data_IF_372022678038
#
_entry.id   IF_372022678038
#
_cell.length_a   1.000
_cell.length_b   1.000
_cell.length_c   1.000
_cell.angle_alpha   90.00
_cell.angle_beta   90.00
_cell.angle_gamma   90.00
#
_symmetry.space_group_name_H-M   'P 1'
#
loop_
_entity.id
_entity.type
_entity.pdbx_description
1 polymer ?
#
# COMPACT_ATOMS: atom_id res chain seq x y z
N UNK A 1 -78.14 -33.80 6.49
CA UNK A 1 -77.12 -32.21 5.94
C UNK A 1 -75.76 -32.92 6.46
N UNK A 2 -75.20 -33.26 5.83
CA UNK A 2 -74.87 -33.18 4.52
C UNK A 2 -74.11 -31.92 4.37
N UNK A 3 -72.46 -32.38 3.59
CA UNK A 3 -71.60 -31.24 2.82
C UNK A 3 -70.73 -30.45 3.63
N UNK A 4 -69.50 -30.22 3.98
CA UNK A 4 -68.69 -30.35 2.74
C UNK A 4 -67.14 -31.07 3.15
N UNK A 5 -66.52 -32.02 2.73
CA UNK A 5 -65.03 -32.21 2.52
C UNK A 5 -64.34 -31.39 1.55
N UNK A 6 -63.12 -31.05 1.92
CA UNK A 6 -62.47 -30.51 0.97
C UNK A 6 -61.02 -30.40 1.21
N UNK A 7 -60.01 -31.55 1.04
CA UNK A 7 -59.27 -31.69 0.31
C UNK A 7 -57.81 -31.59 0.97
N UNK A 8 -57.28 -32.46 1.57
CA UNK A 8 -55.57 -32.37 1.64
C UNK A 8 -54.87 -32.79 0.39
N UNK A 9 -53.94 -31.87 0.19
CA UNK A 9 -52.99 -32.39 -1.24
C UNK A 9 -51.71 -33.00 -0.76
N UNK A 10 -51.90 -34.52 -0.47
CA UNK A 10 -50.80 -35.62 -0.91
C UNK A 10 -49.43 -34.91 -2.02
N UNK A 11 -48.80 -34.19 -0.78
CA UNK A 11 -47.66 -33.83 -2.35
C UNK A 11 -47.13 -35.07 -2.52
N UNK A 12 -46.46 -35.71 -3.36
CA UNK A 12 -45.92 -37.02 -3.91
C UNK A 12 -44.13 -36.30 -3.53
N UNK A 13 -43.81 -37.13 -3.18
CA UNK A 13 -42.14 -37.03 -2.29
C UNK A 13 -41.55 -37.96 -3.26
N UNK A 14 -41.90 -38.87 -4.34
CA UNK A 14 -41.18 -39.42 -4.82
C UNK A 14 -40.35 -38.62 -6.33
N UNK A 15 -38.89 -39.13 -6.48
CA UNK A 15 -37.72 -38.41 -7.12
C UNK A 15 -37.30 -37.19 -6.79
N UNK A 16 -36.25 -37.39 -6.05
CA UNK A 16 -35.29 -36.77 -5.78
C UNK A 16 -34.01 -37.19 -6.03
N UNK A 17 -33.72 -37.23 -7.82
CA UNK A 17 -32.33 -38.13 -8.24
C UNK A 17 -31.08 -38.19 -7.24
N UNK A 18 -31.00 -39.06 -6.45
CA UNK A 18 -29.35 -39.43 -5.83
C UNK A 18 -28.37 -38.34 -6.99
N UNK A 19 -28.15 -36.97 -6.08
CA UNK A 19 -26.78 -36.22 -6.62
C UNK A 19 -25.67 -37.34 -6.36
N UNK A 20 -25.17 -37.55 -7.47
CA UNK A 20 -23.38 -38.56 -6.99
C UNK A 20 -22.51 -37.49 -6.56
N UNK A 21 -22.58 -38.18 -5.43
CA UNK A 21 -21.11 -36.93 -4.50
C UNK A 21 -20.13 -37.38 -5.39
N UNK A 22 -19.62 -36.87 -6.11
CA UNK A 22 -18.18 -36.55 -6.57
C UNK A 22 -17.54 -36.72 -6.25
N UNK A 23 -16.86 -37.55 -5.84
CA UNK A 23 -15.05 -37.72 -5.04
C UNK A 23 -14.10 -37.38 -5.70
N UNK A 24 -14.15 -36.84 -6.69
CA UNK A 24 -12.97 -36.29 -7.04
C UNK A 24 -12.14 -35.37 -6.15
N UNK A 25 -11.98 -35.93 -4.77
CA UNK A 25 -10.96 -35.09 -3.86
C UNK A 25 -9.29 -35.26 -4.79
N UNK A 26 -9.52 -34.36 -5.80
CA UNK A 26 -7.99 -34.23 -6.39
C UNK A 26 -7.15 -33.45 -4.99
N UNK A 27 -6.04 -33.61 -5.16
CA UNK A 27 -5.14 -33.52 -3.91
C UNK A 27 -4.58 -32.02 -4.97
N UNK A 28 -4.41 -30.85 -3.50
CA UNK A 28 -4.18 -29.85 -4.01
C UNK A 28 -2.71 -30.05 -5.43
N UNK A 29 -2.76 -29.29 -5.91
CA UNK A 29 -2.02 -29.03 -7.32
C UNK A 29 -0.59 -28.96 -6.58
N UNK A 30 0.26 -28.68 -7.09
CA UNK A 30 1.87 -28.75 -6.32
C UNK A 30 1.69 -27.10 -6.84
N UNK A 31 2.24 -25.85 -5.60
CA UNK A 31 2.26 -24.77 -6.16
C UNK A 31 3.35 -24.49 -6.99
N UNK A 32 2.44 -23.67 -7.89
CA UNK A 32 3.20 -23.33 -9.00
C UNK A 32 4.36 -22.79 -9.27
N UNK A 33 5.66 -23.25 -9.62
CA UNK A 33 6.61 -22.91 -9.45
C UNK A 33 6.73 -21.54 -9.17
N UNK A 34 6.36 -20.40 -9.99
CA UNK A 34 5.97 -19.31 -9.60
C UNK A 34 6.00 -19.18 -8.18
N UNK A 35 4.92 -19.70 -7.47
CA UNK A 35 4.25 -18.93 -6.21
C UNK A 35 5.54 -19.21 -5.30
N UNK A 36 6.25 -20.59 -5.29
CA UNK A 36 7.22 -20.95 -4.77
C UNK A 36 8.24 -19.79 -4.89
N UNK A 37 8.98 -19.79 -5.91
CA UNK A 37 9.71 -18.58 -6.53
C UNK A 37 9.65 -17.15 -5.79
N UNK A 38 8.75 -16.52 -5.91
CA UNK A 38 7.58 -15.46 -5.25
C UNK A 38 7.70 -15.78 -3.44
N UNK A 39 7.58 -16.71 -3.43
CA UNK A 39 7.95 -17.01 -1.80
C UNK A 39 9.12 -16.99 -1.36
N UNK A 40 10.09 -17.58 -2.02
CA UNK A 40 11.53 -17.15 -1.46
C UNK A 40 12.06 -16.38 -1.91
N UNK A 41 11.79 -15.14 -2.73
CA UNK A 41 12.09 -14.19 -2.75
C UNK A 41 11.47 -13.27 -1.46
N UNK A 42 10.40 -12.94 -0.94
CA UNK A 42 9.75 -12.68 -0.19
C UNK A 42 10.78 -13.19 1.65
N UNK A 43 10.52 -14.42 1.49
CA UNK A 43 11.16 -14.89 2.21
C UNK A 43 13.41 -14.57 2.51
N UNK A 44 13.73 -14.10 1.75
CA UNK A 44 15.26 -13.50 1.52
C UNK A 44 14.87 -12.02 1.61
N UNK A 45 14.12 -11.42 1.34
CA UNK A 45 14.38 -10.38 1.47
C UNK A 45 13.66 -10.22 3.41
N UNK A 46 13.26 -10.99 3.81
CA UNK A 46 13.32 -11.07 5.00
C UNK A 46 14.09 -11.72 5.96
N UNK A 47 15.51 -12.66 5.32
CA UNK A 47 16.54 -12.70 6.20
C UNK A 47 17.37 -11.36 5.77
N UNK A 48 17.32 -10.81 4.86
CA UNK A 48 18.31 -9.75 4.61
C UNK A 48 18.02 -8.53 5.20
N UNK A 49 16.80 -8.58 5.61
CA UNK A 49 16.32 -7.26 6.87
C UNK A 49 16.92 -7.82 8.32
N UNK A 50 16.82 -9.39 8.46
CA UNK A 50 16.84 -9.22 9.93
C UNK A 50 18.93 -9.52 10.08
N UNK A 51 19.81 -9.33 8.56
CA UNK A 51 21.36 -9.06 8.80
C UNK A 51 21.46 -7.67 9.05
N UNK A 52 20.43 -6.77 8.19
CA UNK A 52 20.26 -5.29 8.56
C UNK A 52 20.36 -4.71 9.67
N UNK A 53 19.29 -5.23 10.39
CA UNK A 53 18.70 -5.10 11.74
C UNK A 53 19.63 -5.49 12.76
N UNK A 54 20.70 -6.43 12.01
CA UNK A 54 22.14 -7.09 13.31
C UNK A 54 22.96 -5.88 13.36
N UNK A 55 23.16 -5.99 11.80
CA UNK A 55 24.44 -4.66 11.47
C UNK A 55 24.13 -3.32 12.42
N UNK A 56 22.83 -2.55 12.38
CA UNK A 56 22.08 -1.28 12.82
C UNK A 56 22.44 -1.37 13.92
N UNK A 57 22.03 -1.97 15.38
CA UNK A 57 22.27 -2.05 16.56
C UNK A 57 23.75 -1.57 17.16
N UNK A 58 24.21 -0.99 16.95
CA UNK A 58 25.17 -0.78 17.95
C UNK A 58 25.32 1.44 18.30
N UNK A 59 24.88 1.93 17.98
CA UNK A 59 25.17 3.71 18.22
C UNK A 59 23.46 4.02 18.23
N UNK A 60 23.71 5.25 19.31
CA UNK A 60 22.25 5.76 19.24
C UNK A 60 22.00 6.49 18.05
N UNK A 61 20.65 6.96 17.38
CA UNK A 61 20.17 7.47 16.40
C UNK A 61 20.90 9.08 16.80
N UNK A 62 21.68 9.49 15.79
CA UNK A 62 22.55 10.79 16.21
C UNK A 62 20.77 11.83 16.00
N UNK A 63 20.87 12.79 16.74
CA UNK A 63 19.82 13.48 17.44
C UNK A 63 19.68 14.71 15.66
N UNK A 64 18.41 14.38 14.86
CA UNK A 64 18.60 15.90 14.03
C UNK A 64 18.06 15.30 12.68
N UNK A 65 18.05 14.12 12.16
CA UNK A 65 17.75 13.95 10.63
C UNK A 65 16.71 13.73 10.51
N UNK A 66 15.87 12.40 11.14
CA UNK A 66 14.34 11.97 11.02
C UNK A 66 13.70 12.85 12.06
N UNK A 67 13.89 13.89 12.60
CA UNK A 67 12.98 14.68 13.57
C UNK A 67 11.67 15.32 12.73
N UNK A 68 12.61 16.12 11.64
CA UNK A 68 11.87 17.32 10.47
C UNK A 68 10.25 16.02 9.91
N UNK A 69 10.42 14.93 9.48
CA UNK A 69 9.67 14.68 8.68
C UNK A 69 8.57 13.62 10.04
N UNK A 70 9.49 13.32 11.18
CA UNK A 70 8.37 12.52 12.31
C UNK A 70 7.49 13.68 12.91
N UNK A 71 8.21 15.19 13.08
CA UNK A 71 7.77 16.14 13.81
C UNK A 71 6.44 16.54 12.67
N UNK A 72 6.73 16.72 11.44
CA UNK A 72 5.70 17.00 10.44
C UNK A 72 4.51 16.07 10.14
N UNK A 73 4.69 14.42 10.54
CA UNK A 73 3.71 13.39 10.74
C UNK A 73 2.86 13.81 12.25
N UNK A 74 3.91 14.39 13.63
CA UNK A 74 3.01 14.28 14.57
C UNK A 74 1.76 15.34 14.72
N UNK A 75 2.53 16.62 13.91
CA UNK A 75 1.57 17.98 14.31
C UNK A 75 0.86 18.35 12.78
N UNK A 76 1.44 17.60 11.43
CA UNK A 76 0.41 17.39 10.10
C UNK A 76 -0.99 16.57 10.59
N UNK A 77 -2.10 16.53 9.48
CA UNK A 77 -3.23 15.83 9.13
C UNK A 77 -3.05 14.72 8.11
N UNK A 78 -1.68 15.42 7.40
CA UNK A 78 -1.12 14.77 6.12
C UNK A 78 0.19 13.71 6.69
N UNK A 79 0.62 12.56 5.85
CA UNK A 79 1.26 10.99 5.71
C UNK A 79 2.51 11.92 6.08
N UNK A 80 2.66 12.80 4.92
CA UNK A 80 4.69 12.82 4.86
C UNK A 80 4.31 14.24 4.06
N UNK A 81 5.89 14.96 3.89
CA UNK A 81 5.95 16.07 3.20
C UNK A 81 7.03 15.96 2.05
N UNK A 82 6.50 16.98 1.24
CA UNK A 82 7.48 17.25 -0.29
C UNK A 82 7.92 18.06 0.06
N UNK A 83 9.28 18.23 0.08
CA UNK A 83 9.78 19.91 -0.20
C UNK A 83 10.30 19.87 -1.76
N UNK A 84 9.80 21.63 -1.74
CA UNK A 84 10.16 21.72 -3.15
C UNK A 84 11.30 23.09 -3.16
N UNK A 85 11.37 23.69 -4.33
CA UNK A 85 12.35 25.04 -4.59
C UNK A 85 11.13 25.76 -4.95
N UNK A 86 10.01 25.80 -5.41
CA UNK A 86 8.77 26.80 -5.26
C UNK A 86 8.70 27.52 -4.41
N UNK A 87 7.39 27.96 -4.14
CA UNK A 87 7.30 29.14 -3.01
C UNK A 87 6.43 27.96 -1.83
N UNK A 88 5.74 27.06 -2.47
CA UNK A 88 5.23 25.81 -1.48
C UNK A 88 6.34 25.03 -1.38
N UNK A 89 5.93 24.19 -0.42
CA UNK A 89 6.18 23.00 -0.26
C UNK A 89 4.93 21.92 -0.09
N UNK A 90 4.70 20.55 -0.01
CA UNK A 90 3.67 20.08 -0.18
C UNK A 90 3.32 18.65 0.82
N UNK A 91 1.78 18.64 1.01
CA UNK A 91 1.72 17.68 2.34
C UNK A 91 1.18 16.17 1.39
N UNK A 92 1.38 15.33 1.98
CA UNK A 92 0.74 14.27 1.13
C UNK A 92 -0.11 12.87 1.92
N UNK A 93 -1.44 12.88 1.85
CA UNK A 93 -1.94 11.83 2.19
C UNK A 93 -2.54 10.82 1.03
N UNK A 94 -1.88 9.41 1.18
CA UNK A 94 -2.11 8.03 0.72
C UNK A 94 -3.32 7.75 1.02
N UNK A 95 -4.34 6.80 0.62
CA UNK A 95 -4.96 6.08 0.78
C UNK A 95 -5.08 5.29 2.34
N UNK A 96 -5.64 4.97 3.13
CA UNK A 96 -5.62 4.63 4.66
C UNK A 96 -4.66 3.07 4.85
N UNK A 97 -5.03 2.08 3.72
CA UNK A 97 -3.86 0.99 3.55
C UNK A 97 -2.41 1.24 3.78
N UNK A 98 -2.21 2.12 2.43
CA UNK A 98 -0.57 2.89 2.11
C UNK A 98 -0.41 3.71 2.97
N UNK A 99 -1.18 4.45 3.66
CA UNK A 99 -0.56 5.24 5.01
C UNK A 99 -0.33 4.66 5.88
N UNK A 100 -0.72 2.95 6.04
CA UNK A 100 0.02 2.13 7.25
C UNK A 100 1.00 1.95 6.77
N UNK A 101 1.26 1.29 5.24
CA UNK A 101 2.36 0.64 4.35
C UNK A 101 3.46 1.48 4.90
N UNK A 102 3.37 3.30 4.31
CA UNK A 102 4.35 4.25 4.84
C UNK A 102 4.91 4.16 6.35
N UNK A 103 4.04 4.03 6.92
CA UNK A 103 4.34 4.42 8.39
C UNK A 103 4.93 3.10 8.93
N UNK A 104 4.78 2.07 8.61
CA UNK A 104 6.06 0.90 8.34
C UNK A 104 6.94 1.60 8.18
N UNK A 105 6.97 1.49 6.97
CA UNK A 105 8.64 1.89 6.36
C UNK A 105 9.62 2.67 6.97
N UNK A 106 8.56 4.01 7.20
CA UNK A 106 9.13 5.55 8.12
C UNK A 106 9.60 4.74 9.12
N UNK A 107 9.24 4.06 10.45
CA UNK A 107 9.68 3.97 11.63
C UNK A 107 10.71 2.74 11.19
N UNK A 108 10.86 1.85 10.74
CA UNK A 108 12.05 0.96 9.96
C UNK A 108 13.29 1.74 9.48
N UNK A 109 12.85 2.88 8.54
CA UNK A 109 14.45 3.36 8.41
C UNK A 109 14.78 4.27 9.73
N UNK A 110 13.67 4.67 10.52
CA UNK A 110 14.32 5.83 11.32
C UNK A 110 15.23 4.34 12.42
N UNK A 111 14.55 3.57 12.40
CA UNK A 111 15.03 2.44 13.37
C UNK A 111 16.80 1.82 12.80
N UNK A 112 16.67 2.01 11.60
CA UNK A 112 18.28 1.47 10.77
C UNK A 112 19.49 2.59 11.11
N UNK A 113 18.35 3.92 11.17
CA UNK A 113 19.35 5.18 10.99
C UNK A 113 20.18 5.51 10.15
N UNK A 114 21.41 6.50 9.86
CA UNK A 114 22.35 6.36 9.03
C UNK A 114 23.26 5.60 8.90
N UNK A 115 23.31 4.93 7.65
CA UNK A 115 24.32 3.86 7.17
C UNK A 115 26.01 4.86 7.49
N UNK A 116 26.76 3.48 8.32
CA UNK A 116 28.19 3.42 8.74
C UNK A 116 28.89 2.78 7.27
N UNK A 117 28.95 3.88 6.41
CA UNK A 117 29.72 3.11 5.52
C UNK A 117 29.16 2.43 3.94
N UNK A 118 29.70 2.20 2.86
CA UNK A 118 29.46 2.05 1.66
C UNK A 118 28.34 0.84 1.35
N UNK A 119 28.80 -0.57 2.12
CA UNK A 119 27.94 -1.49 2.08
C UNK A 119 26.44 -1.76 3.03
N UNK A 120 26.44 -0.85 4.08
CA UNK A 120 25.32 -0.42 4.77
C UNK A 120 24.78 0.46 3.96
N UNK A 121 24.96 1.48 3.09
CA UNK A 121 24.25 2.31 2.09
C UNK A 121 23.71 1.71 1.36
N UNK A 122 24.11 0.76 0.35
CA UNK A 122 23.36 -0.56 -0.55
C UNK A 122 22.69 -0.97 0.32
N UNK A 123 22.65 -1.90 1.44
CA UNK A 123 21.92 -2.56 1.93
C UNK A 123 20.56 -1.59 2.41
N UNK A 124 20.36 -0.46 2.92
CA UNK A 124 19.64 0.20 3.17
C UNK A 124 18.49 1.04 2.49
N UNK A 125 19.85 1.81 0.95
CA UNK A 125 19.23 2.23 -0.29
C UNK A 125 18.08 0.92 -1.21
N UNK A 126 18.65 -0.05 -1.09
CA UNK A 126 17.68 -1.37 -1.45
C UNK A 126 16.40 -2.15 -0.88
N UNK A 127 16.76 -1.86 0.43
CA UNK A 127 15.85 -2.66 1.16
C UNK A 127 14.62 -1.87 0.79
N UNK A 128 13.35 -3.12 1.19
CA UNK A 128 11.56 -2.32 0.76
C UNK A 128 10.79 -1.05 1.64
N UNK A 129 11.91 -0.51 2.47
CA UNK A 129 11.23 0.64 3.68
C UNK A 129 11.56 1.58 2.37
N UNK A 130 13.14 1.68 2.26
CA UNK A 130 13.22 2.58 1.35
C UNK A 130 12.81 2.36 -0.27
N UNK A 131 12.66 1.32 -0.20
CA UNK A 131 12.37 1.38 -1.96
C UNK A 131 10.70 2.41 -1.72
N UNK A 132 9.98 1.77 -0.88
CA UNK A 132 8.34 2.01 -0.53
C UNK A 132 8.01 3.52 -0.36
N UNK A 133 9.00 4.05 0.40
CA UNK A 133 9.15 5.27 0.75
C UNK A 133 9.28 6.35 -0.83
N UNK A 134 10.23 5.46 -1.90
CA UNK A 134 10.72 6.45 -2.62
C UNK A 134 9.24 6.39 -3.90
N UNK A 135 9.15 5.30 -3.77
CA UNK A 135 7.54 4.64 -4.93
C UNK A 135 6.53 6.04 -4.58
N UNK A 136 6.26 6.25 -3.40
CA UNK A 136 5.21 7.20 -2.80
C UNK A 136 5.69 8.63 -2.50
N UNK A 137 6.92 8.98 -2.46
CA UNK A 137 7.35 10.33 -2.53
C UNK A 137 7.67 10.33 -4.51
N UNK A 138 8.34 9.74 -5.09
CA UNK A 138 8.01 9.75 -6.67
C UNK A 138 6.75 10.05 -7.10
N UNK A 139 5.81 9.37 -6.76
CA UNK A 139 4.76 9.69 -7.21
C UNK A 139 3.98 10.79 -6.97
N UNK A 140 3.68 11.36 -5.30
CA UNK A 140 3.26 12.70 -5.23
C UNK A 140 4.50 13.79 -5.18
N UNK A 141 5.56 13.67 -5.55
CA UNK A 141 6.41 14.62 -6.60
C UNK A 141 6.14 14.99 -7.70
N UNK A 142 5.73 13.72 -8.73
CA UNK A 142 5.28 13.39 -9.98
C UNK A 142 4.01 14.69 -10.22
N UNK A 143 2.83 14.06 -9.14
CA UNK A 143 2.10 15.13 -9.28
C UNK A 143 2.23 16.75 -8.84
N UNK A 144 3.50 17.20 -8.39
CA UNK A 144 3.15 18.75 -7.68
C UNK A 144 4.49 18.88 -8.24
N UNK A 145 5.11 18.67 -9.75
CA UNK A 145 6.16 19.01 -10.45
C UNK A 145 7.55 19.18 -9.78
N UNK A 146 7.72 18.37 -8.77
CA UNK A 146 9.27 18.37 -7.90
C UNK A 146 10.00 17.31 -8.78
N UNK A 147 11.33 17.51 -8.74
CA UNK A 147 12.77 17.12 -9.88
C UNK A 147 12.88 16.01 -9.12
N UNK A 148 12.89 14.24 -9.64
CA UNK A 148 13.13 13.17 -9.35
C UNK A 148 14.34 13.68 -7.87
N UNK A 149 15.30 14.16 -8.49
CA UNK A 149 16.81 14.45 -8.02
C UNK A 149 16.61 15.40 -6.24
N UNK A 150 15.44 16.17 -6.05
CA UNK A 150 14.79 16.73 -5.17
C UNK A 150 14.21 16.11 -4.19
N UNK A 151 13.83 14.94 -4.63
CA UNK A 151 13.26 13.80 -3.62
C UNK A 151 14.20 12.69 -3.35
N UNK A 152 15.31 12.58 -3.81
CA UNK A 152 16.82 11.95 -3.95
C UNK A 152 17.31 12.21 -2.53
N UNK A 153 17.66 13.41 -3.10
CA UNK A 153 18.12 14.49 -2.03
C UNK A 153 17.59 14.65 -0.27
N UNK A 154 16.06 14.80 -0.35
CA UNK A 154 15.38 15.03 0.71
C UNK A 154 15.46 13.58 1.13
N UNK A 155 15.17 12.39 0.54
CA UNK A 155 15.69 11.06 1.33
C UNK A 155 16.60 10.80 2.04
N UNK A 156 17.67 11.10 1.46
CA UNK A 156 19.16 11.88 1.82
C UNK A 156 19.30 12.00 3.22
N UNK A 157 19.10 13.41 3.14
CA UNK A 157 18.46 14.37 3.95
C UNK A 157 17.95 13.84 5.69
N UNK A 158 16.81 13.23 4.83
CA UNK A 158 16.28 12.64 6.17
C UNK A 158 16.34 11.03 6.89
N UNK A 159 16.80 10.12 5.47
CA UNK A 159 17.80 9.04 6.21
C UNK A 159 18.68 8.48 5.46
N UNK A 160 19.30 9.25 5.31
CA UNK A 160 20.79 8.95 5.35
C UNK A 160 20.99 8.29 3.89
N UNK A 161 19.72 8.29 3.31
CA UNK A 161 20.32 7.27 1.59
C UNK A 161 19.96 7.88 0.31
N UNK A 162 20.87 8.34 -0.74
CA UNK A 162 19.73 8.59 -1.81
C UNK A 162 19.32 7.37 -2.57
N UNK A 163 17.88 6.80 -2.48
CA UNK A 163 17.59 5.71 -3.38
C UNK A 163 17.72 5.50 -4.52
N UNK A 164 18.07 6.68 -5.57
CA UNK A 164 17.96 6.38 -7.37
C UNK A 164 19.31 5.93 -7.61
N UNK A 165 20.13 5.46 -6.85
CA UNK A 165 21.32 4.31 -7.29
C UNK A 165 20.97 3.31 -7.32
N UNK A 166 19.95 3.02 -6.30
CA UNK A 166 20.09 1.08 -5.36
C UNK A 166 18.44 1.17 -6.66
N UNK A 167 17.61 1.69 -6.75
CA UNK A 167 16.06 1.64 -7.60
C UNK A 167 16.01 0.28 -8.39
N UNK A 168 15.23 -0.76 -8.38
CA UNK A 168 15.18 -1.87 -9.14
C UNK A 168 14.19 -1.13 -9.69
N UNK A 169 14.19 -1.79 -11.19
CA UNK A 169 13.67 -1.12 -12.24
C UNK A 169 12.38 -2.41 -12.61
N UNK A 170 11.41 -2.46 -12.21
CA UNK A 170 10.48 -3.25 -12.73
C UNK A 170 9.98 -2.85 -14.11
N UNK A 171 10.00 -4.42 -14.98
CA UNK A 171 9.25 -4.05 -16.02
C UNK A 171 7.93 -3.77 -16.44
N UNK A 172 7.30 -3.15 -17.17
CA UNK A 172 5.65 -3.09 -17.15
C UNK A 172 4.82 -3.94 -16.54
N UNK A 173 5.67 -5.15 -17.47
CA UNK A 173 4.42 -6.81 -17.02
C UNK A 173 4.54 -6.75 -15.34
N UNK A 174 5.99 -6.31 -14.37
CA UNK A 174 5.90 -6.67 -13.36
C UNK A 174 4.78 -5.80 -12.63
N UNK A 175 5.02 -4.78 -13.16
CA UNK A 175 4.16 -3.34 -12.82
C UNK A 175 2.69 -3.47 -12.50
N UNK A 176 2.03 -4.00 -13.73
CA UNK A 176 0.66 -4.56 -14.25
C UNK A 176 -0.05 -5.79 -12.91
N UNK A 177 1.58 -6.63 -12.74
CA UNK A 177 1.22 -8.09 -11.91
C UNK A 177 1.01 -7.72 -10.30
N UNK A 178 1.86 -6.12 -10.06
CA UNK A 178 1.77 -5.99 -9.19
C UNK A 178 0.45 -5.13 -8.73
N UNK A 179 -0.13 -4.56 -9.69
CA UNK A 179 -1.36 -3.48 -9.89
C UNK A 179 -2.71 -4.64 -9.55
N UNK A 180 -2.46 -6.01 -10.23
CA UNK A 180 -3.47 -6.99 -10.20
C UNK A 180 -3.53 -7.80 -8.66
N UNK A 181 -2.66 -7.72 -8.33
CA UNK A 181 -2.18 -8.20 -6.68
C UNK A 181 -2.80 -7.48 -5.74
N UNK A 182 -2.41 -5.82 -5.65
CA UNK A 182 -2.81 -5.11 -4.90
C UNK A 182 -4.38 -4.87 -5.04
N UNK A 183 -4.98 -4.73 -6.20
CA UNK A 183 -5.88 -5.15 -6.36
C UNK A 183 -7.04 -6.38 -6.02
N UNK A 184 -6.69 -7.26 -5.93
CA UNK A 184 -7.20 -8.45 -5.48
C UNK A 184 -6.94 -8.42 -3.77
N UNK A 185 -6.24 -8.13 -3.29
CA UNK A 185 -5.37 -7.75 -1.78
C UNK A 185 -6.86 -6.90 -1.58
N UNK A 186 -7.01 -5.57 -2.21
CA UNK A 186 -7.20 -4.63 -1.58
C UNK A 186 -9.60 -5.24 -1.38
N UNK A 187 -9.47 -5.69 -2.58
CA UNK A 187 -11.48 -6.09 -2.90
C UNK A 187 -11.21 -7.30 -1.66
N UNK A 188 -10.25 -8.20 -1.56
CA UNK A 188 -10.60 -8.94 -0.24
C UNK A 188 -10.85 -8.12 1.13
N UNK A 189 -9.81 -7.56 1.53
CA UNK A 189 -10.22 -6.16 2.38
C UNK A 189 -12.07 -5.45 2.44
N UNK A 190 -12.05 -4.70 1.11
CA UNK A 190 -13.35 -4.22 1.12
C UNK A 190 -13.93 -5.49 1.59
N UNK A 191 -14.25 -6.51 1.34
CA UNK A 191 -15.46 -7.43 1.62
C UNK A 191 -15.58 -7.87 2.72
N UNK A 192 -14.50 -7.85 3.65
CA UNK A 192 -14.12 -8.12 5.25
C UNK A 192 -14.54 -7.35 6.04
N UNK A 193 -14.53 -5.73 5.50
CA UNK A 193 -15.01 -4.70 5.79
C UNK A 193 -16.65 -4.51 5.88
N UNK A 194 -16.85 -4.62 5.19
CA UNK A 194 -18.13 -4.83 3.96
C UNK A 194 -19.14 -5.55 5.61
N UNK A 195 -18.48 -6.67 5.41
CA UNK A 195 -19.10 -7.62 5.99
C UNK A 195 -19.19 -7.89 7.25
N UNK A 196 -17.71 -7.36 8.22
CA UNK A 196 -17.51 -7.55 9.36
C UNK A 196 -17.95 -5.71 10.22
N UNK A 197 -17.87 -4.78 9.55
CA UNK A 197 -18.35 -3.89 10.28
C UNK A 197 -19.42 -2.92 9.62
N UNK A 198 -20.29 -3.06 10.86
CA UNK A 198 -21.94 -2.31 10.03
C UNK A 198 -21.51 -0.92 9.62
N UNK A 199 -20.64 -0.19 10.06
CA UNK A 199 -20.38 1.51 9.48
C UNK A 199 -20.29 1.68 8.01
N UNK A 200 -19.29 0.62 7.98
CA UNK A 200 -18.48 0.42 6.50
C UNK A 200 -19.32 0.39 5.73
N UNK A 201 -20.82 -0.07 5.51
CA UNK A 201 -21.90 -0.04 4.60
C UNK A 201 -22.55 1.97 4.47
N UNK A 202 -22.03 2.65 5.24
CA UNK A 202 -22.64 3.73 4.46
C UNK A 202 -21.36 4.49 3.47
N UNK A 203 -20.40 4.12 3.72
CA UNK A 203 -18.91 4.49 2.85
C UNK A 203 -18.28 3.84 2.01
N UNK A 204 -18.93 2.47 1.67
CA UNK A 204 -18.33 1.58 0.52
C UNK A 204 -18.96 1.36 -0.51
N UNK A 205 -19.20 2.12 -1.83
CA UNK A 205 -19.91 1.52 -3.15
C UNK A 205 -20.21 -0.06 -3.27
N UNK A 206 -21.37 0.17 -3.49
CA UNK A 206 -21.46 -1.83 -3.86
C UNK A 206 -22.14 -1.69 -5.24
N UNK A 207 -22.36 -2.54 -5.96
CA UNK A 207 -23.12 -3.14 -6.88
C UNK A 207 -24.68 -3.52 -7.17
N UNK A 208 -24.84 -4.47 -7.95
CA UNK A 208 -26.14 -4.83 -7.85
C UNK A 208 -26.37 -5.72 -7.22
N UNK A 209 -25.19 -6.46 -7.05
CA UNK A 209 -25.08 -7.96 -6.30
C UNK A 209 -24.81 -8.02 -4.87
N UNK A 210 -24.37 -6.29 -4.09
CA UNK A 210 -23.75 -6.38 -3.17
C UNK A 210 -22.52 -6.65 -3.00
N UNK A 211 -21.88 -6.53 -4.14
CA UNK A 211 -20.31 -6.83 -4.06
C UNK A 211 -19.32 -5.17 -3.79
N UNK A 212 -18.45 -4.71 -3.54
CA UNK A 212 -17.99 -3.80 -3.21
C UNK A 212 -16.99 -3.25 -5.03
N UNK A 213 -17.41 -2.14 -4.87
CA UNK A 213 -16.90 -1.83 -6.38
C UNK A 213 -15.65 -1.66 -6.08
N UNK A 214 -14.78 -1.44 -6.81
CA UNK A 214 -13.33 -1.22 -7.48
C UNK A 214 -12.99 0.12 -8.09
N UNK A 215 -12.61 1.23 -7.39
CA UNK A 215 -12.48 2.41 -8.52
C UNK A 215 -11.18 2.87 -7.94
N UNK A 216 -10.07 2.89 -9.59
CA UNK A 216 -9.11 3.02 -9.56
C UNK A 216 -8.34 3.85 -9.03
N UNK A 217 -9.18 5.28 -9.17
CA UNK A 217 -8.93 6.80 -9.28
C UNK A 217 -9.33 6.83 -7.64
N UNK A 218 -9.73 5.71 -6.65
CA UNK A 218 -9.72 6.09 -5.30
C UNK A 218 -9.01 5.23 -4.95
N UNK A 219 -8.77 3.44 -4.82
CA UNK A 219 -8.47 2.74 -4.18
C UNK A 219 -7.49 1.93 -5.23
N UNK A 220 -6.48 2.59 -6.30
CA UNK A 220 -5.11 2.48 -6.67
C UNK A 220 -4.11 2.78 -5.88
N UNK A 221 -3.00 1.71 -6.31
CA UNK A 221 -1.81 1.80 -5.38
C UNK A 221 -1.35 2.84 -4.78
N UNK A 222 -1.10 3.91 -5.77
CA UNK A 222 -0.61 5.23 -5.54
C UNK A 222 -2.02 6.27 -6.15
N UNK A 223 -2.82 5.91 -5.20
CA UNK A 223 -3.97 7.05 -5.23
C UNK A 223 -3.88 8.05 -4.17
N UNK A 224 -3.01 9.28 -4.46
CA UNK A 224 -2.56 10.31 -3.32
C UNK A 224 -3.24 11.65 -3.31
N UNK A 225 -3.73 12.49 -1.78
CA UNK A 225 -4.21 13.95 -2.24
C UNK A 225 -2.45 14.14 -1.61
N UNK A 226 -2.65 15.39 -2.77
CA UNK A 226 -1.27 16.30 -2.78
C UNK A 226 -1.89 17.87 -2.39
N UNK A 227 -1.66 18.45 -1.50
CA UNK A 227 -2.02 19.64 -1.20
C UNK A 227 -0.68 20.94 -0.80
N UNK A 228 -0.38 21.61 -1.27
CA UNK A 228 0.17 23.06 -1.20
C UNK A 228 0.17 23.55 0.03
N UNK A 229 1.30 23.32 0.79
CA UNK A 229 1.90 23.89 2.06
C UNK A 229 2.36 24.91 1.93
N UNK A 230 2.65 26.08 3.11
CA UNK A 230 3.25 27.18 3.50
C UNK A 230 4.35 26.28 4.15
N UNK A 231 5.63 26.85 3.61
CA UNK A 231 7.25 26.12 3.83
C UNK A 231 7.61 26.58 5.27
N UNK A 232 7.20 27.88 5.64
CA UNK A 232 7.56 28.08 7.60
C UNK A 232 7.05 27.52 7.92
N UNK A 233 5.43 27.34 8.42
CA UNK A 233 4.79 26.10 9.53
C UNK A 233 4.25 25.12 8.99
N UNK A 234 4.92 24.75 7.69
CA UNK A 234 4.81 23.09 7.21
C UNK A 234 3.04 22.86 7.09
N UNK A 235 2.26 23.75 7.94
CA UNK A 235 0.76 23.11 8.39
C UNK A 235 -0.33 23.77 7.66
N UNK A 236 -0.23 25.43 7.16
CA UNK A 236 -0.81 25.86 6.59
C UNK A 236 -1.35 25.47 5.02
N UNK A 237 -2.62 24.67 4.65
CA UNK A 237 -2.86 24.46 3.16
C UNK A 237 -3.68 25.31 2.71
N UNK A 238 -2.78 25.49 1.10
CA UNK A 238 -3.35 26.33 0.03
C UNK A 238 -4.54 25.50 -1.06
N UNK A 239 -4.89 24.30 -0.55
CA UNK A 239 -5.20 23.73 -1.76
C UNK A 239 -4.79 22.44 -2.70
N UNK A 240 -5.23 22.16 -2.95
CA UNK A 240 -5.02 20.33 -3.51
C UNK A 240 -4.08 20.82 -5.17
N UNK A 241 -3.41 19.55 -5.34
CA UNK A 241 -2.59 19.99 -6.55
C UNK A 241 -3.53 19.05 -7.45
N UNK A 242 -4.54 19.76 -8.51
CA UNK A 242 -5.06 18.51 -9.61
C UNK A 242 -3.92 17.81 -10.19
N UNK A 243 -4.26 16.38 -10.02
CA UNK A 243 -3.03 16.23 -11.33
C UNK A 243 -3.43 16.25 -12.33
N UNK A 244 -2.65 17.27 -12.98
CA UNK A 244 -2.79 17.32 -15.11
C UNK A 244 -2.37 15.50 -15.19
N UNK A 245 -3.08 14.84 -15.78
CA UNK A 245 -2.83 13.65 -16.38
C UNK A 245 -1.09 13.47 -17.02
N UNK A 246 -0.68 12.57 -16.62
CA UNK A 246 0.99 12.45 -17.17
C UNK A 246 0.63 12.42 -18.67
N UNK A 247 1.36 13.39 -19.45
CA UNK A 247 1.27 13.92 -20.77
C UNK A 247 2.25 12.89 -21.37
N UNK A 248 0.83 11.90 -21.91
CA UNK A 248 1.51 10.48 -22.51
C UNK A 248 2.76 10.74 -23.69
#
# INVERSE_FOLDING_TARGET
MESQNGENHDADWEDIPDNEVDQTNTLPTPLDEQVVAAIEELVSDHLMLAEAESCAISEKPKAGQSQTQQKYKDESIRCFKIYSRGPYDFGVTPNADMALKIDIAHNRMVKFGRPSGVDAEIAIGSSWPMQTLWEYYWAAAQMAGVAKEDVGRQLDAEYGVNPIPFLKKATPEQVEARKATFKIKSMKMLREMWNGVPEAREVIPVDSFGEPIWDESKNGEFVLIVVKIDKESGLKEFGSVVAEPPAT
#
